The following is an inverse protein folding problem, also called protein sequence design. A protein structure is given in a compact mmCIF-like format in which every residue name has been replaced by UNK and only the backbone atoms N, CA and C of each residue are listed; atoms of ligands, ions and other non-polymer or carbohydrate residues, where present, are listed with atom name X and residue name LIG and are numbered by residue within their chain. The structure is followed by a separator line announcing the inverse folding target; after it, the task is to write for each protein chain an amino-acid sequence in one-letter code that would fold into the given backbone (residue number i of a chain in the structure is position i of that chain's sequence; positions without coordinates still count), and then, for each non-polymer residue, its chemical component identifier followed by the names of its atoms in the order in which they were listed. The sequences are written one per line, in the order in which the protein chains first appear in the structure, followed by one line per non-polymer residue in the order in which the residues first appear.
data_IF_801639063356
#
_entry.id   IF_801639063356
#
_cell.length_a   1.000
_cell.length_b   1.000
_cell.length_c   1.000
_cell.angle_alpha   90.00
_cell.angle_beta   90.00
_cell.angle_gamma   90.00
#
_symmetry.space_group_name_H-M   'P 1'
#
loop_
_entity.id
_entity.type
_entity.pdbx_description
1 polymer ?
#
# COMPACT_ATOMS: atom_id res chain seq x y z
N UNK A 1 -36.79 15.44 -24.20
CA UNK A 1 -35.28 14.67 -23.76
C UNK A 1 -34.51 15.39 -22.84
N UNK A 2 -34.19 14.35 -21.95
CA UNK A 2 -33.24 14.85 -20.75
C UNK A 2 -32.47 14.93 -21.20
N UNK A 3 -31.33 16.44 -20.57
CA UNK A 3 -30.34 16.36 -21.02
C UNK A 3 -29.41 15.12 -20.31
N UNK A 4 -28.26 14.44 -20.99
CA UNK A 4 -26.98 13.57 -20.65
C UNK A 4 -26.56 13.97 -19.19
N UNK A 5 -27.24 13.35 -18.07
CA UNK A 5 -26.40 14.06 -16.64
C UNK A 5 -24.95 12.92 -16.76
N UNK A 6 -23.85 14.07 -17.34
CA UNK A 6 -22.33 13.37 -17.02
C UNK A 6 -22.13 13.51 -15.44
N UNK A 7 -22.23 12.07 -14.52
CA UNK A 7 -21.99 12.45 -13.34
C UNK A 7 -20.42 13.71 -13.53
N UNK A 8 -20.66 14.52 -12.27
CA UNK A 8 -19.07 15.57 -12.12
C UNK A 8 -18.28 14.95 -11.74
N UNK A 9 -16.98 15.31 -12.76
CA UNK A 9 -15.56 14.95 -12.73
C UNK A 9 -15.00 13.91 -12.87
N UNK A 10 -14.99 13.68 -14.18
CA UNK A 10 -13.79 12.09 -14.37
C UNK A 10 -12.55 12.43 -13.80
N UNK A 11 -12.25 12.44 -12.68
CA UNK A 11 -10.58 12.23 -12.21
C UNK A 11 -10.47 11.18 -12.98
N UNK A 12 -9.03 11.09 -13.09
CA UNK A 12 -8.55 10.00 -14.13
C UNK A 12 -7.95 9.12 -13.41
N UNK A 13 -7.46 7.94 -13.53
CA UNK A 13 -6.08 7.08 -12.21
C UNK A 13 -5.55 7.62 -12.54
N UNK A 14 -4.72 7.44 -11.17
CA UNK A 14 -2.81 8.16 -11.11
C UNK A 14 -1.96 7.08 -10.69
N UNK A 15 -0.97 7.06 -11.65
CA UNK A 15 -0.25 5.66 -11.75
C UNK A 15 0.92 6.39 -11.09
N UNK A 16 1.95 5.92 -9.71
CA UNK A 16 2.92 5.62 -8.93
C UNK A 16 3.76 4.44 -9.48
N UNK A 17 5.05 4.77 -9.92
CA UNK A 17 6.38 4.10 -10.30
C UNK A 17 6.93 3.55 -8.62
N UNK A 18 7.01 2.44 -8.36
CA UNK A 18 7.38 1.87 -7.40
C UNK A 18 9.09 1.83 -7.51
N UNK A 19 10.21 2.38 -7.27
CA UNK A 19 11.85 1.81 -7.49
C UNK A 19 12.33 1.51 -6.13
N UNK A 20 12.96 0.19 -5.57
CA UNK A 20 13.78 -0.40 -4.96
C UNK A 20 14.54 0.77 -5.00
N UNK A 21 15.02 1.59 -3.36
CA UNK A 21 16.58 1.96 -2.97
C UNK A 21 17.12 1.48 -2.38
N UNK A 22 18.20 1.34 -2.39
CA UNK A 22 19.16 0.72 -1.77
C UNK A 22 20.20 2.07 -0.91
N UNK A 23 19.57 1.70 0.29
CA UNK A 23 20.84 2.78 1.34
C UNK A 23 21.04 1.76 2.49
N UNK A 24 22.45 2.07 2.41
CA UNK A 24 22.97 0.76 3.61
C UNK A 24 22.93 -0.72 3.20
N UNK A 25 22.77 -1.59 4.37
CA UNK A 25 22.54 -2.76 4.10
C UNK A 25 21.50 -3.18 3.77
N UNK A 26 20.49 -2.52 4.05
CA UNK A 26 19.06 -2.93 4.39
C UNK A 26 18.58 -3.04 2.62
N UNK A 27 18.49 -4.56 2.11
CA UNK A 27 17.82 -4.20 0.76
C UNK A 27 16.17 -4.34 0.79
N UNK A 28 15.44 -3.25 0.94
CA UNK A 28 14.11 -3.40 1.53
C UNK A 28 13.05 -2.43 1.08
N UNK A 29 13.94 -0.96 0.72
CA UNK A 29 13.48 0.43 1.08
C UNK A 29 13.01 0.76 -0.48
N UNK A 30 11.82 1.74 -0.66
CA UNK A 30 11.11 2.15 -2.05
C UNK A 30 11.07 3.50 -2.22
N UNK A 31 11.68 3.84 -3.10
CA UNK A 31 10.70 5.31 -3.57
C UNK A 31 9.65 5.52 -4.54
N UNK A 32 8.85 6.41 -4.37
CA UNK A 32 7.70 6.25 -5.36
C UNK A 32 7.81 7.55 -6.25
N UNK A 33 7.85 7.07 -7.07
CA UNK A 33 7.22 8.24 -8.48
C UNK A 33 5.96 8.57 -8.70
N UNK A 34 5.32 10.11 -9.42
CA UNK A 34 4.66 10.06 -10.32
C UNK A 34 4.98 9.59 -11.92
N UNK A 35 4.22 9.82 -12.75
CA UNK A 35 4.32 9.57 -13.65
C UNK A 35 5.31 10.39 -14.90
N UNK A 36 5.57 11.36 -14.17
CA UNK A 36 6.61 12.19 -14.61
C UNK A 36 7.97 12.39 -14.06
N UNK A 37 8.03 11.46 -12.65
CA UNK A 37 9.40 11.03 -12.50
C UNK A 37 9.72 11.63 -11.27
N UNK A 38 8.61 13.05 -10.69
CA UNK A 38 8.81 13.33 -9.42
C UNK A 38 8.84 12.25 -8.60
N UNK A 39 9.81 12.48 -7.49
CA UNK A 39 9.80 12.13 -6.38
C UNK A 39 8.64 12.40 -5.06
N UNK A 40 7.47 11.46 -4.87
CA UNK A 40 6.41 11.97 -3.92
C UNK A 40 6.73 11.51 -2.27
N UNK A 41 7.06 9.70 -2.65
CA UNK A 41 7.33 9.17 -1.30
C UNK A 41 8.13 8.63 -0.85
N UNK A 42 8.69 7.97 0.00
CA UNK A 42 9.73 7.42 0.60
C UNK A 42 9.17 6.04 1.80
N UNK A 43 9.77 5.26 1.47
CA UNK A 43 9.00 3.79 2.19
C UNK A 43 10.38 3.31 2.29
N UNK A 44 10.62 3.22 4.14
CA UNK A 44 11.78 2.53 4.85
C UNK A 44 10.70 1.72 5.60
N UNK A 45 11.66 0.18 5.57
CA UNK A 45 11.20 -1.12 5.88
C UNK A 45 12.58 -1.35 6.37
N UNK A 46 11.87 -1.55 8.28
CA UNK A 46 12.72 -1.70 9.38
C UNK A 46 12.33 -2.96 10.11
N UNK A 47 13.63 -3.74 10.87
CA UNK A 47 13.09 -4.58 11.45
C UNK A 47 14.98 -4.15 12.09
N UNK A 48 14.16 -4.67 13.48
CA UNK A 48 15.44 -4.57 14.62
C UNK A 48 15.56 -6.16 15.19
N UNK A 49 17.01 -5.62 15.33
CA UNK A 49 17.69 -7.71 15.76
C UNK A 49 17.81 -8.02 17.21
N UNK A 50 16.94 -7.13 18.16
CA UNK A 50 16.23 -7.08 19.22
C UNK A 50 15.03 -7.17 19.25
N UNK A 51 13.91 -7.13 18.14
CA UNK A 51 12.31 -7.57 18.42
C UNK A 51 11.90 -8.16 16.65
N UNK A 52 11.23 -8.73 16.74
CA UNK A 52 10.58 -9.71 15.64
C UNK A 52 9.51 -8.33 15.06
N UNK A 53 9.48 -7.35 15.68
CA UNK A 53 8.95 -6.49 15.05
C UNK A 53 9.30 -5.46 13.90
N UNK A 54 8.52 -5.78 12.30
CA UNK A 54 8.88 -5.52 11.26
C UNK A 54 8.23 -4.07 11.61
N UNK A 55 8.58 -3.00 11.33
CA UNK A 55 8.38 -1.68 11.08
C UNK A 55 8.25 -1.33 9.25
N UNK A 56 7.44 -0.74 8.63
CA UNK A 56 7.32 0.10 7.48
C UNK A 56 6.60 1.58 7.63
N UNK A 57 7.35 2.66 7.18
CA UNK A 57 7.30 3.75 7.31
C UNK A 57 6.63 4.41 6.02
N UNK A 58 6.17 4.77 5.47
CA UNK A 58 4.98 5.81 4.42
C UNK A 58 6.15 7.47 5.14
N UNK A 59 6.77 7.89 4.36
CA UNK A 59 7.30 9.30 4.69
C UNK A 59 6.82 10.26 3.12
N UNK A 60 6.69 11.32 3.52
CA UNK A 60 6.51 12.30 1.98
C UNK A 60 7.98 12.34 1.74
N UNK A 61 7.99 13.62 0.49
CA UNK A 61 8.85 13.95 0.06
C UNK A 61 9.87 14.85 0.89
N UNK A 62 9.79 15.37 1.93
CA UNK A 62 10.71 15.83 2.81
C UNK A 62 10.92 14.98 4.05
N UNK A 63 11.14 13.55 3.77
CA UNK A 63 11.04 12.51 4.82
C UNK A 63 10.59 12.87 6.06
N UNK A 64 8.93 12.77 6.08
CA UNK A 64 7.86 13.45 6.87
C UNK A 64 7.21 12.21 7.29
N UNK A 65 6.85 11.65 8.37
CA UNK A 65 6.19 10.02 8.08
C UNK A 65 4.54 10.62 8.42
N UNK A 66 4.44 9.47 7.29
CA UNK A 66 2.52 10.17 7.18
C UNK A 66 2.04 8.85 7.64
N UNK A 67 2.47 7.57 7.96
CA UNK A 67 1.94 6.71 8.15
C UNK A 67 2.91 5.59 8.69
N UNK A 68 2.89 4.67 9.59
CA UNK A 68 3.70 3.48 10.32
C UNK A 68 2.88 2.33 9.76
N UNK A 69 3.29 1.50 9.53
CA UNK A 69 2.64 -0.01 9.83
C UNK A 69 3.94 -1.25 10.65
N UNK A 70 2.97 -1.97 11.26
CA UNK A 70 3.72 -2.33 12.38
C UNK A 70 3.05 -3.89 12.44
N UNK A 71 3.86 -4.92 12.49
CA UNK A 71 3.95 -6.52 12.82
C UNK A 71 3.76 -6.41 14.34
N UNK A 72 3.14 -6.48 14.85
CA UNK A 72 2.92 -6.85 16.26
C UNK A 72 2.04 -8.66 16.17
N UNK A 73 2.07 -8.96 17.61
CA UNK A 73 1.66 -10.25 17.55
C UNK A 73 0.31 -10.35 16.73
N UNK A 74 -1.08 -9.63 17.09
CA UNK A 74 -2.19 -9.91 16.20
C UNK A 74 -1.83 -9.63 14.52
N UNK A 75 -0.59 -9.46 13.99
CA UNK A 75 -0.65 -9.31 12.79
C UNK A 75 -0.21 -7.65 12.30
N UNK A 76 -0.36 -6.92 11.08
CA UNK A 76 0.10 -5.53 10.96
C UNK A 76 -0.94 -4.87 11.21
N UNK A 77 -0.39 -3.91 11.89
CA UNK A 77 -1.35 -2.49 12.24
C UNK A 77 -0.86 -1.03 11.88
N UNK A 78 -1.49 -0.01 10.99
CA UNK A 78 -1.02 1.04 10.52
C UNK A 78 -1.38 2.56 11.69
N UNK A 79 -0.47 3.24 12.17
CA UNK A 79 -0.58 4.21 12.86
C UNK A 79 -0.37 5.49 12.35
N UNK A 80 -0.61 6.60 12.59
CA UNK A 80 -0.74 7.98 11.83
C UNK A 80 0.88 8.64 12.21
N UNK A 81 1.54 9.31 11.38
CA UNK A 81 2.81 9.33 11.47
C UNK A 81 3.70 8.60 11.97
N UNK A 82 4.70 8.55 12.97
CA UNK A 82 5.31 7.45 13.61
C UNK A 82 5.18 7.64 14.90
N UNK A 83 4.39 6.39 15.31
CA UNK A 83 3.24 5.99 16.19
C UNK A 83 3.04 4.83 16.28
N UNK A 84 3.23 4.08 17.55
CA UNK A 84 2.49 2.92 17.93
C UNK A 84 0.72 3.20 19.17
N UNK A 85 0.34 4.30 19.33
CA UNK A 85 -0.61 5.09 19.74
C UNK A 85 -1.96 3.89 19.60
N UNK A 86 -2.95 3.68 20.62
CA UNK A 86 -3.78 3.26 20.04
C UNK A 86 -4.92 4.32 19.18
N UNK A 87 -4.69 5.47 20.31
CA UNK A 87 -4.92 6.88 19.56
C UNK A 87 -4.81 7.26 18.18
N UNK A 88 -3.87 6.90 17.52
CA UNK A 88 -2.80 6.88 16.42
C UNK A 88 -3.86 5.51 15.28
N UNK A 89 -3.99 4.75 15.54
CA UNK A 89 -4.62 3.50 14.91
C UNK A 89 -5.24 3.75 13.76
N UNK A 90 -4.89 3.91 12.58
CA UNK A 90 -5.46 3.93 11.09
C UNK A 90 -6.48 2.79 10.48
N UNK A 91 -5.73 1.43 10.62
CA UNK A 91 -5.86 0.71 9.96
C UNK A 91 -5.54 -0.97 10.77
N UNK A 92 -6.38 -2.05 10.60
CA UNK A 92 -5.68 -3.21 10.87
C UNK A 92 -5.82 -4.59 10.20
N UNK A 93 -4.80 -5.43 9.64
CA UNK A 93 -5.23 -6.37 8.88
C UNK A 93 -5.16 -7.70 9.11
N UNK A 94 -6.27 -8.30 9.18
CA UNK A 94 -6.17 -9.65 9.19
C UNK A 94 -5.46 -10.38 7.59
N UNK A 95 -5.02 -12.12 8.14
CA UNK A 95 -4.86 -12.72 7.05
C UNK A 95 -6.19 -13.32 6.79
N UNK A 96 -6.23 -13.65 5.74
CA UNK A 96 -7.52 -14.58 5.20
C UNK A 96 -7.38 -15.72 4.50
N UNK A 97 -6.40 -15.83 3.51
CA UNK A 97 -5.47 -16.82 2.68
C UNK A 97 -3.88 -16.63 2.54
N UNK A 98 -2.80 -17.90 2.82
CA UNK A 98 -2.00 -17.68 1.72
C UNK A 98 -1.31 -18.99 1.45
N UNK A 99 -0.55 -19.23 0.39
CA UNK A 99 0.64 -19.76 -0.43
C UNK A 99 1.43 -19.29 -0.76
N UNK A 100 2.11 -20.23 -1.31
CA UNK A 100 3.76 -19.66 -2.12
C UNK A 100 3.52 -18.45 -3.38
N UNK A 101 2.16 -18.84 -3.72
CA UNK A 101 1.74 -17.87 -4.95
C UNK A 101 0.85 -16.65 -4.58
N UNK A 102 0.30 -17.04 -3.55
CA UNK A 102 -1.23 -16.15 -3.83
C UNK A 102 -1.43 -15.58 -2.42
N UNK A 103 -1.52 -14.26 -1.92
CA UNK A 103 -1.96 -14.05 -0.41
C UNK A 103 -3.00 -13.09 -1.05
N UNK A 104 -4.07 -13.21 0.56
CA UNK A 104 -5.01 -13.00 0.49
C UNK A 104 -5.38 -12.24 2.15
N UNK A 105 -5.51 -10.98 2.34
CA UNK A 105 -5.49 -9.75 3.20
C UNK A 105 -6.69 -9.52 3.49
N UNK A 106 -7.45 -8.94 4.60
CA UNK A 106 -8.75 -8.20 4.77
C UNK A 106 -7.80 -6.82 5.39
N UNK A 107 -8.27 -5.95 4.88
CA UNK A 107 -7.53 -4.63 6.30
C UNK A 107 -8.91 -4.02 6.27
N UNK A 108 -9.46 -3.39 7.74
CA UNK A 108 -9.96 -3.02 8.52
C UNK A 108 -9.76 -0.91 8.88
N UNK A 109 -10.06 -0.33 7.96
CA UNK A 109 -10.14 0.81 8.26
C UNK A 109 -10.88 1.24 9.68
N UNK A 110 -10.21 1.87 10.44
CA UNK A 110 -11.39 2.91 11.37
C UNK A 110 -11.48 4.38 11.03
N UNK A 111 -12.61 4.85 10.98
CA UNK A 111 -13.22 6.05 11.01
C UNK A 111 -12.87 6.59 12.17
N UNK A 112 -12.46 7.92 12.50
CA UNK A 112 -12.61 9.01 13.62
C UNK A 112 -14.40 9.30 13.77
N UNK A 113 -15.63 9.05 12.67
CA UNK A 113 -16.52 9.11 12.90
C UNK A 113 -17.47 8.64 13.56
N UNK A 114 -17.91 8.63 14.75
CA UNK A 114 -18.56 8.03 15.83
C UNK A 114 -20.05 6.84 14.85
N UNK A 115 -20.08 6.60 14.04
CA UNK A 115 -21.04 5.79 13.12
C UNK A 115 -20.58 4.96 12.23
N UNK A 116 -20.44 4.04 13.28
CA UNK A 116 -19.90 2.75 12.91
C UNK A 116 -19.85 1.93 11.76
N UNK A 117 -19.28 2.39 10.42
CA UNK A 117 -18.98 1.26 9.87
C UNK A 117 -17.66 1.69 9.57
N UNK A 118 -16.99 0.50 9.85
CA UNK A 118 -15.66 0.25 9.62
C UNK A 118 -15.07 -0.02 7.89
N UNK A 119 -14.18 0.89 7.48
CA UNK A 119 -14.22 0.49 5.98
C UNK A 119 -13.37 -0.92 5.54
N UNK A 120 -13.73 -1.66 5.12
CA UNK A 120 -12.99 -2.65 4.59
C UNK A 120 -12.55 -3.24 3.15
N UNK A 121 -11.50 -3.48 3.14
CA UNK A 121 -10.85 -3.47 2.27
C UNK A 121 -10.22 -5.21 1.94
N UNK A 122 -9.83 -5.57 0.89
CA UNK A 122 -9.64 -6.79 0.32
C UNK A 122 -8.42 -6.62 -0.56
N UNK A 123 -7.40 -7.05 -0.17
CA UNK A 123 -6.29 -7.24 -0.86
C UNK A 123 -5.76 -8.85 -1.24
N UNK A 124 -5.65 -9.28 -2.86
CA UNK A 124 -5.33 -10.30 -3.20
C UNK A 124 -4.51 -10.51 -4.39
N UNK A 125 -3.52 -11.46 -4.20
CA UNK A 125 -1.88 -11.19 -5.37
C UNK A 125 -1.11 -12.15 -4.73
N UNK A 126 -0.29 -11.88 -5.18
CA UNK A 126 1.16 -12.19 -5.17
C UNK A 126 2.10 -11.10 -4.98
N UNK A 127 2.72 -10.94 -3.48
CA UNK A 127 3.81 -10.50 -2.65
C UNK A 127 5.03 -10.34 -3.31
N UNK A 128 5.75 -11.81 -3.90
CA UNK A 128 6.47 -12.69 -4.24
C UNK A 128 6.88 -11.92 -6.16
N UNK A 129 5.33 -11.90 -6.94
CA UNK A 129 5.55 -11.44 -8.16
C UNK A 129 5.42 -9.50 -7.92
N UNK A 130 5.03 -9.12 -6.42
CA UNK A 130 5.03 -7.53 -6.59
C UNK A 130 3.08 -7.29 -7.47
N UNK A 131 2.66 -8.17 -7.57
CA UNK A 131 1.18 -7.93 -7.99
C UNK A 131 0.44 -7.75 -6.54
N UNK A 132 -0.96 -6.78 -6.70
CA UNK A 132 -1.79 -7.00 -5.88
C UNK A 132 -2.79 -5.98 -6.55
N UNK A 133 -4.30 -6.21 -5.83
CA UNK A 133 -5.40 -5.87 -6.62
C UNK A 133 -6.26 -5.17 -5.34
N UNK A 134 -6.27 -3.98 -5.26
CA UNK A 134 -7.25 -3.87 -3.99
C UNK A 134 -8.39 -3.20 -3.83
N UNK A 135 -9.43 -3.94 -3.09
CA UNK A 135 -11.07 -4.00 -3.54
C UNK A 135 -11.97 -3.45 -2.03
N UNK A 136 -12.51 -2.60 -2.93
CA UNK A 136 -13.69 -1.75 -1.84
C UNK A 136 -15.29 -2.25 -2.13
N UNK A 137 -15.44 -3.27 -1.36
CA UNK A 137 -16.76 -3.98 -1.90
C UNK A 137 -16.85 -4.81 -3.03
N UNK A 138 -17.48 -4.18 -4.20
CA UNK A 138 -17.14 -5.41 -5.87
C UNK A 138 -16.48 -4.10 -6.42
N UNK A 139 -15.55 -2.55 -6.18
CA UNK A 139 -14.84 -2.08 -6.61
C UNK A 139 -13.35 -2.16 -6.54
N UNK A 140 -12.72 -1.81 -7.63
CA UNK A 140 -11.31 -2.13 -7.58
C UNK A 140 -11.03 -0.53 -7.34
N UNK A 141 -10.09 -0.71 -6.16
CA UNK A 141 -9.48 0.97 -5.47
C UNK A 141 -8.12 1.27 -6.39
N UNK A 142 -7.31 -0.39 -6.24
CA UNK A 142 -5.60 -0.09 -6.73
C UNK A 142 -5.81 -1.00 -7.48
N UNK A 143 -4.55 -1.40 -7.71
CA UNK A 143 -4.12 -2.34 -8.81
C UNK A 143 -2.01 -2.09 -8.84
N UNK A 144 -1.40 -2.96 -7.92
CA UNK A 144 0.08 -3.01 -8.12
C UNK A 144 0.24 -4.12 -9.58
N UNK A 145 0.99 -3.93 -10.18
CA UNK A 145 1.64 -4.69 -11.10
C UNK A 145 2.99 -4.67 -11.59
N UNK A 146 3.58 -6.00 -11.55
CA UNK A 146 5.13 -5.53 -12.38
C UNK A 146 5.20 -5.18 -13.53
N UNK A 147 6.00 -4.54 -13.79
CA UNK A 147 6.89 -3.71 -15.02
C UNK A 147 6.95 -4.65 -15.78
N UNK A 148 6.07 -5.58 -16.72
CA UNK A 148 6.61 -6.00 -17.93
C UNK A 148 7.18 -5.31 -18.73
N UNK A 149 8.69 -6.24 -19.48
CA UNK A 149 9.34 -5.49 -20.80
C UNK A 149 8.79 -6.60 -21.72
N UNK A 150 8.84 -6.40 -22.79
CA UNK A 150 8.37 -7.58 -24.19
C UNK A 150 9.88 -8.39 -23.77
N UNK A 151 9.69 -9.36 -24.05
CA UNK A 151 10.60 -10.39 -24.68
C UNK A 151 11.78 -11.11 -23.15
N UNK A 152 11.36 -10.28 -22.07
CA UNK A 152 12.50 -10.99 -20.79
C UNK A 152 10.85 -11.74 -19.85
N UNK A 153 11.69 -13.31 -19.94
CA UNK A 153 11.43 -13.87 -18.69
C UNK A 153 11.45 -13.35 -17.04
N UNK A 154 12.72 -12.97 -17.04
CA UNK A 154 13.03 -12.73 -15.20
C UNK A 154 12.19 -10.98 -15.23
N UNK A 155 11.77 -11.00 -14.40
CA UNK A 155 10.88 -10.06 -13.68
C UNK A 155 12.05 -9.30 -12.96
N UNK A 156 12.02 -7.98 -12.32
CA UNK A 156 12.41 -7.13 -11.59
C UNK A 156 11.57 -7.06 -10.72
N UNK A 157 11.63 -7.55 -9.59
CA UNK A 157 11.06 -7.25 -7.90
C UNK A 157 11.31 -5.52 -7.54
N UNK A 158 12.53 -4.86 -7.89
CA UNK A 158 12.46 -4.05 -7.91
C UNK A 158 12.31 -2.41 -8.08
N UNK A 159 11.13 -2.84 -9.25
CA UNK A 159 10.53 -1.91 -10.21
C UNK A 159 8.98 -2.24 -10.20
N UNK A 160 7.75 -1.97 -10.37
CA UNK A 160 6.72 -2.03 -10.20
C UNK A 160 5.68 -0.98 -10.53
N UNK A 161 4.40 -0.83 -10.81
CA UNK A 161 3.41 -0.03 -11.48
C UNK A 161 2.14 0.02 -10.00
N UNK A 162 2.09 0.93 -9.53
CA UNK A 162 0.41 0.84 -8.53
C UNK A 162 -0.52 1.73 -9.72
N UNK A 163 -1.52 1.95 -10.12
CA UNK A 163 -2.75 2.58 -10.89
C UNK A 163 -3.65 2.65 -9.63
N UNK A 164 -3.78 4.00 -8.87
CA UNK A 164 -5.14 4.02 -7.99
C UNK A 164 -6.01 5.38 -8.88
N UNK A 165 -7.27 4.17 -8.19
CA UNK A 165 -8.37 4.78 -9.11
C UNK A 165 -9.11 6.01 -7.83
N UNK A 166 -10.04 6.73 -9.08
CA UNK A 166 -10.09 8.13 -7.78
C UNK A 166 -10.84 7.79 -6.78
N UNK A 167 -11.11 8.65 -6.09
CA UNK A 167 -11.92 8.77 -4.53
C UNK A 167 -11.27 8.52 -3.58
N UNK A 168 -10.50 8.08 -3.57
CA UNK A 168 -9.04 6.81 -2.64
C UNK A 168 -8.32 7.92 -1.76
N UNK A 169 -7.94 7.58 -0.55
CA UNK A 169 -6.83 8.00 -0.01
C UNK A 169 -5.16 7.31 -0.39
N UNK A 170 -4.74 8.16 -0.93
CA UNK A 170 -3.65 7.97 -1.48
C UNK A 170 -2.50 7.30 -0.42
N UNK A 171 -1.96 7.90 0.55
CA UNK A 171 -1.52 7.75 1.16
C UNK A 171 -1.77 6.42 2.12
N UNK A 172 -3.36 6.14 2.36
CA UNK A 172 -3.38 4.90 2.75
C UNK A 172 -3.34 4.12 2.11
N UNK A 173 -3.82 3.81 0.75
CA UNK A 173 -3.33 3.42 -0.41
C UNK A 173 -2.12 2.29 -0.35
N UNK A 174 -1.41 3.44 -0.45
CA UNK A 174 0.09 3.14 -0.34
C UNK A 174 0.50 2.27 0.44
N UNK A 175 0.24 2.56 2.00
CA UNK A 175 0.49 2.19 3.36
C UNK A 175 -0.13 0.23 3.26
N UNK A 176 -1.52 0.24 2.94
CA UNK A 176 -1.49 -0.99 2.62
C UNK A 176 -0.79 -1.66 2.48
N UNK A 177 -1.00 -1.68 0.93
CA UNK A 177 0.03 -1.53 -0.20
C UNK A 177 1.88 -2.49 0.07
N UNK A 178 2.15 -1.62 0.71
CA UNK A 178 3.19 -2.20 0.82
C UNK A 178 3.35 -3.27 2.12
N UNK A 179 2.54 -2.75 3.45
CA UNK A 179 2.08 -3.98 4.52
C UNK A 179 1.95 -4.92 3.45
N UNK A 180 0.99 -5.40 2.98
CA UNK A 180 1.01 -6.53 1.84
C UNK A 180 1.84 -7.25 0.96
N UNK A 181 2.93 -6.62 0.79
CA UNK A 181 4.61 -6.44 0.14
C UNK A 181 5.50 -7.19 1.24
N UNK A 182 5.69 -6.46 2.38
CA UNK A 182 6.07 -6.64 3.71
C UNK A 182 5.50 -7.71 4.41
N UNK A 183 4.80 -8.46 4.45
CA UNK A 183 4.02 -9.34 5.25
C UNK A 183 4.48 -10.73 5.25
N UNK A 184 5.45 -11.56 4.54
CA UNK A 184 5.76 -12.22 4.17
C UNK A 184 7.67 -12.96 4.47
#
# INVERSE_FOLDING_TARGET
MAEPIFPATWEIPTDYTFRKYRVGLKDRDFKVFDAYGNLLHLIQCRSFSTSPRRVVTLLDAADSPLITAVHLDEGWQGFKGYSWEPNDLLFTVQKLAYSTFKTELEVLVSSDNLRDEKQKFILKGSPFQRSCTIYMGDSIVAQANPLYKLKKFIYSRNKFRLTLYPGNDHPLVLAMLVTFFGGN
#
